data_IF_423596179220
#
_entry.id   IF_423596179220
#
_cell.length_a   1.000
_cell.length_b   1.000
_cell.length_c   1.000
_cell.angle_alpha   90.00
_cell.angle_beta   90.00
_cell.angle_gamma   90.00
#
_symmetry.space_group_name_H-M   'P 1'
#
loop_
_entity.id
_entity.type
_entity.pdbx_description
1 polymer ?
#
# COMPACT_ATOMS: atom_id res chain seq x y z
N UNK A 1 4.32 -10.93 -9.08
CA UNK A 1 3.26 -11.38 -7.89
C UNK A 1 2.52 -10.59 -7.58
N UNK A 2 1.29 -10.73 -7.47
CA UNK A 2 0.41 -9.53 -6.46
C UNK A 2 -0.78 -9.65 -5.32
N UNK A 3 -0.41 -9.14 -4.69
CA UNK A 3 -1.39 -9.74 -3.38
C UNK A 3 -2.51 -8.47 -2.85
N UNK A 4 -3.64 -8.75 -2.58
CA UNK A 4 -4.33 -8.23 -1.58
C UNK A 4 -4.16 -8.00 -0.04
N UNK A 5 -3.86 -7.12 0.57
CA UNK A 5 -4.03 -7.01 2.06
C UNK A 5 -5.21 -6.94 2.28
N UNK A 6 -5.62 -7.40 3.88
CA UNK A 6 -6.62 -6.52 4.30
C UNK A 6 -6.15 -6.65 6.03
N UNK A 7 -7.33 -5.78 6.75
CA UNK A 7 -6.97 -5.45 8.28
C UNK A 7 -7.44 -6.33 8.97
N UNK A 8 -8.29 -7.51 8.05
CA UNK A 8 -9.32 -8.63 9.01
C UNK A 8 -8.73 -10.06 8.08
N UNK A 9 -7.79 -9.92 7.70
CA UNK A 9 -6.79 -11.61 7.01
C UNK A 9 -6.94 -12.62 7.87
N UNK A 10 -7.35 -13.37 7.47
CA UNK A 10 -6.96 -14.71 8.56
C UNK A 10 -5.42 -14.94 9.62
N UNK A 11 -4.59 -14.94 7.90
CA UNK A 11 -2.92 -14.87 8.46
C UNK A 11 -3.02 -13.36 9.22
N UNK A 12 -2.18 -13.79 9.94
CA UNK A 12 -1.82 -12.68 10.72
C UNK A 12 -0.45 -12.16 10.01
N UNK A 13 0.46 -12.17 9.44
CA UNK A 13 1.37 -12.66 8.55
C UNK A 13 1.13 -11.11 7.43
N UNK A 14 0.16 -10.91 7.02
CA UNK A 14 0.05 -10.70 5.57
C UNK A 14 -1.54 -9.65 6.07
N UNK A 15 -1.39 -9.29 7.27
CA UNK A 15 -2.36 -8.23 7.60
C UNK A 15 -1.44 -6.70 8.30
N UNK A 16 -1.75 -5.79 7.31
CA UNK A 16 -1.17 -4.33 7.24
C UNK A 16 -0.92 -4.24 8.80
N UNK A 17 0.37 -3.07 9.09
CA UNK A 17 0.63 -2.97 10.64
C UNK A 17 -0.97 -1.43 10.86
N UNK A 18 -0.69 -1.03 9.71
CA UNK A 18 -1.41 0.71 9.76
C UNK A 18 -3.26 0.01 9.31
N UNK A 19 -4.15 0.67 9.84
CA UNK A 19 -5.76 0.45 9.62
C UNK A 19 -6.00 1.09 8.30
N UNK A 20 -6.81 1.07 7.49
CA UNK A 20 -7.39 2.17 6.56
C UNK A 20 -8.41 2.45 6.83
N UNK A 21 -8.18 4.01 6.50
CA UNK A 21 -9.78 4.79 7.49
C UNK A 21 -10.52 4.44 6.71
N UNK A 22 -12.39 4.74 6.50
CA UNK A 22 -13.24 4.69 5.69
C UNK A 22 -13.43 5.56 4.52
N UNK A 23 -13.61 4.36 3.32
CA UNK A 23 -13.80 5.79 2.21
C UNK A 23 -14.08 7.02 2.25
N UNK A 24 -13.59 7.92 1.77
CA UNK A 24 -13.40 9.32 1.92
C UNK A 24 -14.94 9.86 0.78
N UNK A 25 -15.26 8.91 0.06
CA UNK A 25 -16.36 8.95 -1.05
C UNK A 25 -17.46 8.69 -0.51
N UNK A 26 -17.21 6.95 -0.32
CA UNK A 26 -18.58 6.37 -0.25
C UNK A 26 -18.83 6.10 1.64
N UNK A 27 -17.97 6.21 1.76
CA UNK A 27 -17.90 6.34 3.75
C UNK A 27 -17.85 4.59 4.19
N UNK A 28 -18.09 3.64 3.16
CA UNK A 28 -17.79 2.33 3.41
C UNK A 28 -16.20 2.21 4.16
N UNK A 29 -16.16 0.87 4.82
CA UNK A 29 -14.91 0.83 5.28
C UNK A 29 -14.45 -1.04 5.06
N UNK A 30 -14.48 -1.60 3.34
CA UNK A 30 -14.17 -2.45 2.98
C UNK A 30 -13.24 -1.82 1.95
N UNK A 31 -12.24 -1.71 2.55
CA UNK A 31 -11.05 -0.71 2.15
C UNK A 31 -9.89 -2.17 2.10
N UNK A 32 -9.16 -2.32 0.96
CA UNK A 32 -8.04 -3.06 0.83
C UNK A 32 -6.92 -2.43 0.05
N UNK A 33 -5.96 -3.20 0.27
CA UNK A 33 -4.49 -2.78 -0.26
C UNK A 33 -3.90 -3.75 -1.05
N UNK A 34 -3.63 -3.49 -2.31
CA UNK A 34 -3.02 -4.32 -3.49
C UNK A 34 -1.71 -3.61 -3.61
N UNK A 35 -0.68 -5.06 -3.58
CA UNK A 35 0.98 -4.50 -3.73
C UNK A 35 1.19 -5.76 -4.81
N UNK A 36 2.08 -4.84 -5.72
CA UNK A 36 2.83 -5.63 -6.96
C UNK A 36 4.51 -5.60 -6.84
N UNK A 37 5.22 -6.07 -7.38
CA UNK A 37 6.67 -5.67 -7.78
C UNK A 37 6.76 -4.31 -8.94
N UNK A 38 7.63 -3.68 -8.66
CA UNK A 38 7.58 -2.55 -9.56
C UNK A 38 8.97 -2.18 -10.30
N UNK A 39 8.71 -2.71 -11.30
CA UNK A 39 10.22 -2.02 -12.54
C UNK A 39 10.60 -3.42 -12.38
N UNK A 40 12.11 -3.33 -12.91
CA UNK A 40 12.91 -4.63 -12.71
C UNK A 40 14.01 -5.05 -11.43
N UNK A 41 14.49 -6.04 -11.12
CA UNK A 41 15.28 -6.07 -9.85
C UNK A 41 16.98 -5.48 -10.33
N UNK A 42 17.52 -4.96 -9.19
CA UNK A 42 18.43 -4.52 -9.22
C UNK A 42 19.63 -5.78 -9.51
N UNK A 43 20.89 -5.22 -9.40
CA UNK A 43 21.83 -5.83 -9.89
C UNK A 43 22.13 -6.98 -8.21
N UNK A 44 21.56 -6.55 -7.37
CA UNK A 44 22.14 -7.72 -5.98
C UNK A 44 20.90 -8.84 -6.13
N UNK A 45 19.64 -8.06 -7.02
CA UNK A 45 18.15 -9.57 -7.26
C UNK A 45 17.00 -8.43 -6.38
N UNK A 46 17.31 -7.43 -5.71
CA UNK A 46 16.49 -6.90 -5.24
C UNK A 46 15.46 -6.01 -5.61
N UNK A 47 14.20 -6.28 -5.59
CA UNK A 47 12.84 -5.88 -6.36
C UNK A 47 12.42 -4.99 -5.74
N UNK A 48 11.92 -3.36 -6.13
CA UNK A 48 10.93 -2.83 -4.88
C UNK A 48 10.12 -2.97 -5.24
N UNK A 49 9.14 -2.74 -4.14
CA UNK A 49 7.29 -2.77 -4.23
C UNK A 49 6.80 -1.71 -4.76
N UNK A 50 5.55 -1.72 -5.12
CA UNK A 50 4.62 -0.77 -5.42
C UNK A 50 3.31 -1.10 -4.47
N UNK A 51 2.20 -0.21 -4.01
CA UNK A 51 1.38 -0.52 -3.33
C UNK A 51 0.13 0.77 -3.76
N UNK A 52 -1.24 0.63 -3.69
CA UNK A 52 -1.93 1.35 -3.31
C UNK A 52 -3.24 0.58 -2.53
N UNK A 53 -4.26 1.64 -2.01
CA UNK A 53 -5.36 1.36 -1.17
C UNK A 53 -6.38 1.84 -2.19
N UNK A 54 -7.11 1.02 -1.96
CA UNK A 54 -8.66 1.54 -2.63
C UNK A 54 -10.02 0.56 -1.62
N UNK A 55 -11.22 1.01 -2.06
CA UNK A 55 -12.90 0.92 -2.17
C UNK A 55 -13.45 -0.34 -2.93
N UNK A 56 -13.41 -1.25 -2.13
CA UNK A 56 -14.02 -2.13 -2.88
C UNK A 56 -15.57 -1.76 -3.30
N UNK A 57 -16.21 -1.46 -2.96
CA UNK A 57 -17.89 -0.45 -3.15
C UNK A 57 -17.63 -0.02 -4.33
N UNK A 58 -16.93 0.95 -4.17
CA UNK A 58 -17.24 2.08 -5.09
C UNK A 58 -16.10 2.55 -6.03
N UNK A 59 -14.70 1.68 -5.77
CA UNK A 59 -13.65 1.91 -6.59
C UNK A 59 -12.43 2.89 -7.03
N UNK A 60 -13.17 3.72 -5.70
CA UNK A 60 -12.30 4.89 -5.66
C UNK A 60 -10.70 4.06 -5.02
N UNK A 61 -9.70 4.96 -5.82
CA UNK A 61 -8.33 4.23 -5.51
C UNK A 61 -7.43 5.66 -5.23
N UNK A 62 -6.33 5.18 -4.62
CA UNK A 62 -5.49 6.05 -3.92
C UNK A 62 -4.13 6.32 -4.90
N UNK A 63 -3.50 6.76 -5.05
CA UNK A 63 -2.62 6.64 -5.67
C UNK A 63 -1.61 5.73 -5.08
N UNK A 64 -0.70 5.40 -6.10
CA UNK A 64 0.93 4.38 -6.41
C UNK A 64 1.85 4.69 -5.35
N UNK A 65 2.02 4.16 -4.04
CA UNK A 65 3.03 4.34 -2.82
C UNK A 65 3.99 4.64 -3.74
N UNK A 66 4.68 4.09 -4.68
CA UNK A 66 6.10 4.14 -5.38
C UNK A 66 6.25 5.83 -6.46
N UNK A 67 4.89 5.82 -6.81
CA UNK A 67 4.88 7.28 -7.15
C UNK A 67 4.60 8.07 -6.00
N UNK A 68 4.40 7.79 -5.03
CA UNK A 68 4.73 9.20 -3.80
C UNK A 68 5.70 9.20 -2.90
N UNK A 69 6.44 8.01 -3.15
CA UNK A 69 7.60 7.72 -2.42
C UNK A 69 8.84 8.94 -2.80
N UNK A 70 8.57 9.07 -4.47
CA UNK A 70 9.41 9.95 -4.91
C UNK A 70 9.31 11.63 -4.52
N UNK A 71 8.17 11.94 -3.84
CA UNK A 71 8.03 13.18 -3.11
C UNK A 71 8.09 13.33 -1.75
N UNK A 72 8.48 12.11 -0.85
CA UNK A 72 8.20 11.87 0.24
C UNK A 72 9.80 12.01 1.09
N UNK A 73 10.36 13.59 1.50
CA UNK A 73 11.51 13.77 2.02
C UNK A 73 11.82 12.82 3.07
N UNK A 74 10.82 12.28 4.06
CA UNK A 74 10.97 11.52 5.12
C UNK A 74 11.00 10.00 5.05
N UNK A 75 10.57 9.55 3.74
CA UNK A 75 10.56 8.15 3.58
C UNK A 75 11.95 7.56 3.37
N UNK A 76 12.52 6.31 4.24
CA UNK A 76 13.67 6.01 4.23
C UNK A 76 13.63 4.60 2.51
N UNK A 77 14.56 5.48 1.29
CA UNK A 77 14.64 3.99 0.51
C UNK A 77 14.72 2.90 0.45
N UNK A 78 15.61 2.58 1.47
CA UNK A 78 15.82 1.36 1.95
C UNK A 78 14.69 0.09 1.76
N UNK A 79 13.65 0.79 2.25
CA UNK A 79 12.40 0.07 2.94
C UNK A 79 11.60 -0.14 1.74
N UNK A 80 11.71 0.43 -0.04
CA UNK A 80 10.86 0.30 -0.98
C UNK A 80 10.80 -1.14 -1.39
N UNK A 81 12.00 -1.89 -0.65
CA UNK A 81 11.85 -3.69 -0.98
C UNK A 81 11.17 -4.10 -0.04
N UNK A 82 10.98 -4.00 1.09
CA UNK A 82 9.71 -4.80 1.70
C UNK A 82 7.98 -4.41 1.59
N UNK A 83 7.81 -5.49 1.02
CA UNK A 83 6.32 -5.16 0.70
C UNK A 83 5.65 -4.59 1.79
N UNK A 84 5.32 -5.27 3.00
CA UNK A 84 4.46 -4.68 4.07
C UNK A 84 4.92 -3.35 4.05
N UNK A 85 6.20 -2.57 4.38
CA UNK A 85 6.56 -1.28 4.38
C UNK A 85 5.98 -0.41 3.67
N UNK A 86 5.71 -1.11 2.25
CA UNK A 86 5.10 0.12 1.19
C UNK A 86 3.50 -0.44 0.98
N UNK A 87 3.12 -1.36 1.73
CA UNK A 87 1.72 -1.58 1.90
C UNK A 87 1.46 -0.78 3.30
N UNK A 88 2.21 -0.42 4.19
CA UNK A 88 1.90 0.29 5.21
C UNK A 88 1.80 1.77 4.81
N UNK A 89 2.71 2.28 4.14
CA UNK A 89 3.03 3.57 3.34
C UNK A 89 1.62 3.76 2.17
N UNK A 90 1.16 2.74 1.61
CA UNK A 90 -0.15 2.91 1.15
C UNK A 90 -0.78 3.31 1.75
N UNK A 91 -1.51 2.79 2.85
CA UNK A 91 -2.05 2.83 3.61
C UNK A 91 -2.34 4.45 4.40
N UNK A 92 -0.71 4.83 4.62
CA UNK A 92 -0.66 5.98 5.45
C UNK A 92 -1.01 7.18 4.27
N UNK A 93 -0.98 6.98 3.61
CA UNK A 93 -1.08 8.26 2.47
C UNK A 93 -2.93 7.74 1.73
N UNK A 94 -3.51 7.11 2.16
CA UNK A 94 -4.75 7.00 1.96
C UNK A 94 -5.25 7.52 3.34
N UNK A 95 -4.94 7.62 4.29
CA UNK A 95 -5.10 8.04 5.53
C UNK A 95 -5.33 9.66 5.62
N UNK A 96 -4.29 10.36 4.57
CA UNK A 96 -4.12 11.75 4.75
C UNK A 96 -5.57 12.14 4.25
N UNK A 97 -5.97 11.88 3.52
CA UNK A 97 -7.19 12.51 3.09
C UNK A 97 -8.48 12.76 3.54
N UNK A 98 -7.98 12.95 4.84
CA UNK A 98 -8.93 13.40 5.97
C UNK A 98 -8.99 15.01 5.81
#
# INVERSE_FOLDING_TARGET
MENTWHADQEKPELRPDEKPLNCPFCGSDSICTDSSHYGKPDEDGSIAWDAFTWCHDCGSKGPSAWAMIAWDENFHYDTVYEERSIVNYAIRQWNTRK
#
